data_IF_702893884601
#
_entry.id   IF_702893884601
#
_cell.length_a   1.000
_cell.length_b   1.000
_cell.length_c   1.000
_cell.angle_alpha   90.00
_cell.angle_beta   90.00
_cell.angle_gamma   90.00
#
_symmetry.space_group_name_H-M   'P 1'
#
loop_
_entity.id
_entity.type
_entity.pdbx_description
1 polymer ?
#
# COMPACT_ATOMS: atom_id res chain seq x y z
N UNK A 1 22.95 26.33 36.42
CA UNK A 1 23.45 26.63 35.16
C UNK A 1 22.35 26.31 34.47
N UNK A 2 21.35 27.44 33.71
CA UNK A 2 20.99 27.49 32.84
C UNK A 2 21.10 26.99 31.46
N UNK A 3 20.25 25.91 30.61
CA UNK A 3 20.63 25.37 29.43
C UNK A 3 20.00 26.52 28.91
N UNK A 4 20.57 27.52 28.05
CA UNK A 4 19.92 28.99 27.31
C UNK A 4 19.57 27.52 25.85
N UNK A 5 18.20 27.04 25.78
CA UNK A 5 18.13 26.89 24.52
C UNK A 5 17.65 27.35 23.42
N UNK A 6 18.17 27.00 22.59
CA UNK A 6 18.25 27.74 21.02
C UNK A 6 16.76 28.37 20.71
N UNK A 7 16.50 29.18 19.95
CA UNK A 7 15.28 29.18 19.89
C UNK A 7 14.49 28.42 18.65
N UNK A 8 15.65 27.87 17.83
CA UNK A 8 14.91 26.32 17.28
C UNK A 8 14.63 25.13 18.16
N UNK A 9 15.52 25.47 19.53
CA UNK A 9 14.85 24.01 20.49
C UNK A 9 13.65 24.31 21.15
N UNK A 10 13.32 25.39 21.37
CA UNK A 10 12.09 26.00 21.85
C UNK A 10 10.89 25.76 20.90
N UNK A 11 11.28 26.44 19.57
CA UNK A 11 9.96 25.67 18.47
C UNK A 11 9.58 24.33 18.42
N UNK A 12 11.27 23.57 18.07
CA UNK A 12 10.49 22.19 18.49
C UNK A 12 10.02 21.34 19.61
N UNK A 13 10.22 22.12 20.99
CA UNK A 13 8.98 21.83 21.86
C UNK A 13 8.04 22.03 21.77
N UNK A 14 7.76 23.23 21.51
CA UNK A 14 6.13 23.92 21.44
C UNK A 14 5.22 23.34 19.88
N UNK A 15 6.34 22.53 18.84
CA UNK A 15 5.20 21.88 17.95
C UNK A 15 5.17 20.45 18.53
N UNK A 16 6.26 20.07 19.72
CA UNK A 16 5.63 18.90 19.53
C UNK A 16 4.61 18.74 21.04
N UNK A 17 4.66 19.60 21.84
CA UNK A 17 3.33 19.89 22.69
C UNK A 17 2.07 20.10 21.89
N UNK A 18 2.04 20.80 20.84
CA UNK A 18 0.92 20.98 20.19
C UNK A 18 0.51 19.63 19.39
N UNK A 19 1.86 18.66 18.89
CA UNK A 19 0.63 17.61 18.16
C UNK A 19 0.63 16.40 19.23
N UNK A 20 1.02 16.89 20.29
CA UNK A 20 0.94 15.66 21.32
C UNK A 20 -0.84 15.89 21.62
N UNK A 21 -0.97 17.08 22.10
CA UNK A 21 -2.11 17.46 22.26
C UNK A 21 -3.48 17.74 21.16
N UNK A 22 -2.83 17.48 19.65
CA UNK A 22 -3.99 17.18 18.49
C UNK A 22 -3.92 15.95 18.28
N UNK A 23 -3.24 15.21 18.92
CA UNK A 23 -3.16 13.45 18.77
C UNK A 23 -4.01 12.39 20.38
N UNK A 24 -3.75 13.51 21.41
CA UNK A 24 -4.98 13.20 22.15
C UNK A 24 -6.19 12.58 22.42
N UNK A 25 -6.97 13.13 21.60
CA UNK A 25 -8.36 12.34 21.05
C UNK A 25 -8.48 11.17 20.24
N UNK A 26 -7.08 10.84 19.97
CA UNK A 26 -7.01 9.23 19.05
C UNK A 26 -5.54 8.63 19.54
N UNK A 27 -5.54 9.05 21.10
CA UNK A 27 -4.21 7.95 22.11
C UNK A 27 -5.27 6.99 22.40
N UNK A 28 -5.18 5.57 22.06
CA UNK A 28 -5.48 4.44 22.82
C UNK A 28 -3.91 3.71 23.24
N UNK A 29 -3.60 3.03 24.20
CA UNK A 29 -2.70 2.18 25.17
C UNK A 29 -1.69 1.97 24.32
N UNK A 30 -1.96 1.65 22.87
CA UNK A 30 -0.75 1.32 22.07
C UNK A 30 0.34 2.01 21.40
N UNK A 31 0.10 3.42 21.81
CA UNK A 31 0.74 4.85 21.71
C UNK A 31 1.55 4.63 22.84
N UNK A 32 1.11 4.52 24.14
CA UNK A 32 2.26 4.31 24.96
C UNK A 32 3.37 3.40 24.74
N UNK A 33 3.71 2.59 24.15
CA UNK A 33 4.47 1.35 23.31
C UNK A 33 5.71 2.59 22.19
N UNK A 34 5.76 3.36 22.10
CA UNK A 34 6.96 4.47 21.47
C UNK A 34 7.44 4.63 22.59
N UNK A 35 8.92 4.31 22.47
CA UNK A 35 9.51 4.78 23.31
C UNK A 35 10.37 6.02 23.16
N UNK A 36 9.59 6.79 23.52
CA UNK A 36 9.41 8.09 23.01
C UNK A 36 11.51 9.03 23.67
N UNK A 37 11.99 7.96 24.56
CA UNK A 37 12.75 8.41 25.37
C UNK A 37 14.41 8.30 24.68
N UNK A 38 14.12 7.30 23.59
CA UNK A 38 15.71 7.04 22.57
C UNK A 38 15.23 7.96 21.22
N UNK A 39 14.75 8.70 21.44
CA UNK A 39 14.00 10.02 20.14
C UNK A 39 14.52 11.35 20.41
N UNK A 40 14.88 12.68 19.43
CA UNK A 40 15.25 13.32 19.66
C UNK A 40 14.27 14.09 19.50
N UNK A 41 14.10 15.36 19.84
CA UNK A 41 12.34 15.67 19.57
C UNK A 41 12.03 16.20 18.53
N UNK A 42 12.80 16.52 17.66
CA UNK A 42 12.53 16.92 16.00
C UNK A 42 12.17 15.65 15.57
N UNK A 43 12.46 14.44 15.44
CA UNK A 43 12.60 13.31 14.73
C UNK A 43 10.94 12.73 15.41
N UNK A 44 11.01 13.04 16.77
CA UNK A 44 9.50 12.50 17.24
C UNK A 44 8.48 13.56 16.91
N UNK A 45 8.48 14.96 16.46
CA UNK A 45 7.77 15.18 15.58
C UNK A 45 7.44 15.02 14.24
N UNK A 46 8.23 14.53 13.27
CA UNK A 46 8.31 13.77 12.33
C UNK A 46 7.21 12.81 12.61
N UNK A 47 7.61 11.70 13.52
CA UNK A 47 6.25 10.71 13.92
C UNK A 47 4.82 11.04 14.14
N UNK A 48 4.82 12.20 15.02
CA UNK A 48 3.72 12.27 15.35
C UNK A 48 2.98 13.54 14.54
N UNK A 49 3.76 14.33 13.08
CA UNK A 49 2.94 14.76 12.14
C UNK A 49 2.02 13.49 11.43
N UNK A 50 3.33 12.42 11.04
CA UNK A 50 3.01 10.98 10.26
C UNK A 50 1.71 10.47 10.54
N UNK A 51 1.48 10.44 11.70
CA UNK A 51 0.40 10.04 12.67
C UNK A 51 -0.82 10.55 12.72
N UNK A 52 -0.68 11.65 13.74
CA UNK A 52 -1.92 12.50 12.93
C UNK A 52 -2.10 12.74 11.97
N UNK A 53 -1.58 12.62 10.52
CA UNK A 53 -1.49 13.00 9.41
C UNK A 53 -2.70 10.91 8.87
N UNK A 54 -2.30 10.32 9.11
CA UNK A 54 -2.68 8.95 9.05
C UNK A 54 -3.87 9.02 9.60
N UNK A 55 -4.10 9.09 11.10
CA UNK A 55 -5.25 9.48 11.96
C UNK A 55 -6.54 10.41 11.27
N UNK A 56 -6.07 11.60 10.73
CA UNK A 56 -7.05 12.61 10.02
C UNK A 56 -7.26 12.23 8.22
N UNK A 57 -6.47 11.54 8.13
CA UNK A 57 -6.84 11.01 6.59
C UNK A 57 -8.34 10.24 6.12
N UNK A 58 -8.95 10.23 5.54
CA UNK A 58 -10.39 10.48 5.09
C UNK A 58 -10.09 8.58 4.30
N UNK A 59 -11.09 7.98 4.96
CA UNK A 59 -10.98 6.69 4.42
C UNK A 59 -12.15 6.53 3.15
N UNK A 60 -11.70 6.28 1.76
CA UNK A 60 -11.89 6.80 0.95
C UNK A 60 -11.68 5.45 -0.41
N UNK A 61 -13.11 5.05 -1.31
CA UNK A 61 -12.66 4.25 -2.53
C UNK A 61 -11.53 4.95 -3.19
N UNK A 62 -10.77 3.85 -3.46
CA UNK A 62 -9.56 4.37 -4.02
C UNK A 62 -10.08 5.46 -5.23
N UNK A 63 -11.17 4.92 -6.40
CA UNK A 63 -12.06 5.51 -7.16
C UNK A 63 -11.43 6.79 -6.95
N UNK A 64 -12.68 7.48 -5.78
CA UNK A 64 -12.25 8.51 -5.45
C UNK A 64 -11.27 9.57 -4.84
N UNK A 65 -10.04 8.80 -5.42
CA UNK A 65 -8.69 9.42 -4.91
C UNK A 65 -8.62 10.50 -6.78
N UNK A 66 -9.35 10.52 -7.56
CA UNK A 66 -8.67 10.66 -8.84
C UNK A 66 -9.69 12.40 -9.28
N UNK A 67 -9.46 12.80 -9.67
CA UNK A 67 -10.02 14.02 -10.43
C UNK A 67 -9.42 13.77 -11.96
N UNK A 68 -10.88 13.67 -12.59
CA UNK A 68 -12.41 13.26 -12.78
C UNK A 68 -12.16 11.56 -12.17
N UNK A 69 -12.61 11.22 -11.13
CA UNK A 69 -13.08 10.04 -10.32
C UNK A 69 -12.69 8.96 -11.58
N UNK A 70 -11.84 7.90 -11.14
CA UNK A 70 -11.75 6.47 -11.74
C UNK A 70 -12.45 5.52 -11.95
N UNK A 71 -13.76 6.20 -13.15
CA UNK A 71 -14.29 4.76 -13.64
C UNK A 71 -14.58 4.20 -14.75
N UNK A 72 -14.37 2.76 -14.39
CA UNK A 72 -14.04 1.98 -15.34
C UNK A 72 -15.65 0.79 -15.82
N UNK A 73 -15.84 0.90 -17.21
CA UNK A 73 -16.76 0.30 -17.51
C UNK A 73 -16.87 -1.22 -17.24
N UNK A 74 -18.40 -2.08 -17.01
CA UNK A 74 -18.00 -3.50 -17.31
C UNK A 74 -16.89 -4.11 -18.05
N UNK A 75 -16.17 -5.38 -17.79
CA UNK A 75 -15.87 -6.32 -18.54
C UNK A 75 -16.20 -6.91 -19.55
N UNK A 76 -17.74 -7.11 -19.03
CA UNK A 76 -18.12 -7.93 -19.88
C UNK A 76 -19.08 -7.34 -21.24
N UNK A 77 -18.95 -6.12 -21.25
CA UNK A 77 -18.65 -5.14 -22.62
C UNK A 77 -18.11 -4.49 -23.22
N UNK A 78 -16.88 -4.85 -23.04
CA UNK A 78 -15.54 -4.48 -23.61
C UNK A 78 -15.23 -5.36 -24.40
N UNK A 79 -14.22 -5.56 -25.79
CA UNK A 79 -13.71 -6.12 -26.54
C UNK A 79 -12.50 -6.23 -25.50
N UNK A 80 -11.52 -6.96 -25.68
CA UNK A 80 -10.03 -7.48 -25.44
C UNK A 80 -9.30 -6.14 -25.81
N UNK A 81 -9.24 -6.17 -26.73
CA UNK A 81 -8.49 -4.80 -27.26
C UNK A 81 -8.76 -3.51 -26.83
N UNK A 82 -10.05 -2.92 -26.36
CA UNK A 82 -10.52 -1.80 -25.58
C UNK A 82 -10.20 -1.84 -24.06
N UNK A 83 -10.26 -3.22 -23.78
CA UNK A 83 -10.47 -3.56 -21.96
C UNK A 83 -8.56 -3.36 -22.01
N UNK A 84 -7.54 -3.98 -22.82
CA UNK A 84 -6.24 -3.70 -22.59
C UNK A 84 -5.96 -2.14 -22.44
N UNK A 85 -6.18 -1.47 -23.29
CA UNK A 85 -6.32 -0.21 -23.30
C UNK A 85 -6.41 0.91 -22.11
N UNK A 86 -7.95 0.45 -21.78
CA UNK A 86 -8.33 1.01 -20.24
C UNK A 86 -7.67 0.66 -19.07
N UNK A 87 -7.07 -0.78 -19.05
CA UNK A 87 -6.60 -1.24 -18.01
C UNK A 87 -5.00 -0.44 -18.22
N UNK A 88 -4.43 -0.63 -18.99
CA UNK A 88 -3.06 0.15 -18.81
C UNK A 88 -2.98 1.86 -18.40
N UNK A 89 -4.44 2.54 -19.27
CA UNK A 89 -4.75 3.81 -18.51
C UNK A 89 -4.68 3.95 -16.77
N UNK A 90 -5.64 3.01 -16.74
CA UNK A 90 -6.02 3.11 -15.28
C UNK A 90 -4.61 2.21 -14.78
N UNK A 91 -3.93 1.67 -14.37
CA UNK A 91 -2.90 1.48 -14.61
C UNK A 91 -1.79 2.66 -13.87
N UNK A 92 -1.65 3.24 -14.84
CA UNK A 92 -0.61 4.34 -15.54
C UNK A 92 -1.29 5.22 -14.39
N UNK A 93 -2.19 6.06 -14.11
CA UNK A 93 -3.04 6.60 -12.90
C UNK A 93 -3.10 6.14 -11.75
N UNK A 94 -2.91 4.80 -11.20
CA UNK A 94 -2.34 4.63 -10.19
C UNK A 94 -1.32 4.79 -9.58
N UNK A 95 -0.37 4.60 -10.52
CA UNK A 95 1.03 4.69 -9.95
C UNK A 95 1.21 6.43 -10.11
N UNK A 96 0.59 7.36 -10.66
CA UNK A 96 0.42 8.86 -10.24
C UNK A 96 -0.17 8.89 -9.00
N UNK A 97 -0.79 8.13 -8.18
CA UNK A 97 -1.06 8.39 -7.20
C UNK A 97 -0.35 7.28 -6.07
N UNK A 98 0.77 7.10 -6.88
CA UNK A 98 1.63 6.27 -6.02
C UNK A 98 1.18 4.92 -5.46
N UNK A 99 0.13 4.07 -5.97
CA UNK A 99 -0.52 3.05 -5.76
C UNK A 99 0.56 2.04 -6.98
N UNK A 100 0.44 0.94 -6.16
CA UNK A 100 1.46 0.01 -7.58
C UNK A 100 1.00 -1.28 -7.46
N UNK A 101 1.02 -1.89 -8.87
CA UNK A 101 0.58 -3.45 -8.34
C UNK A 101 1.59 -4.76 -8.81
N UNK A 102 1.40 -5.14 -7.66
CA UNK A 102 2.40 -6.58 -7.97
C UNK A 102 1.92 -8.09 -7.73
N UNK A 103 2.90 -8.56 -8.62
CA UNK A 103 2.51 -9.87 -9.10
C UNK A 103 1.13 -10.07 -9.97
N UNK A 104 0.93 -9.75 -10.84
CA UNK A 104 0.19 -9.10 -12.01
C UNK A 104 0.14 -10.52 -13.25
N UNK A 105 1.19 -10.93 -13.44
CA UNK A 105 1.83 -11.47 -14.67
C UNK A 105 1.15 -12.93 -15.14
N UNK A 106 0.59 -13.87 -14.01
CA UNK A 106 -0.32 -14.90 -14.20
C UNK A 106 -1.80 -14.41 -14.64
N UNK A 107 -2.36 -12.95 -14.53
CA UNK A 107 -3.58 -13.05 -14.68
C UNK A 107 -3.28 -12.59 -16.33
N UNK A 108 -4.41 -13.21 -16.91
CA UNK A 108 -4.77 -12.36 -18.34
C UNK A 108 -5.24 -10.56 -17.76
N UNK A 109 -5.07 -9.78 -19.39
CA UNK A 109 -6.09 -8.68 -19.18
C UNK A 109 -7.19 -8.37 -18.92
N UNK A 110 -8.06 -9.41 -19.01
CA UNK A 110 -9.63 -9.48 -18.55
C UNK A 110 -9.84 -9.86 -17.02
N UNK A 111 -8.43 -10.59 -16.58
CA UNK A 111 -9.00 -10.65 -15.44
C UNK A 111 -8.27 -9.98 -14.07
N UNK A 112 -7.21 -9.05 -14.46
CA UNK A 112 -6.78 -8.05 -13.89
C UNK A 112 -7.41 -7.00 -14.25
N UNK A 113 -8.56 -6.53 -14.92
CA UNK A 113 -9.25 -5.65 -15.33
C UNK A 113 -10.79 -5.91 -14.60
N UNK A 114 -10.95 -7.05 -14.39
CA UNK A 114 -12.24 -7.56 -13.45
C UNK A 114 -11.61 -7.09 -11.99
N UNK A 115 -10.40 -7.80 -11.62
CA UNK A 115 -10.02 -7.60 -10.28
C UNK A 115 -9.84 -5.84 -9.64
N UNK A 116 -9.63 -5.02 -10.98
CA UNK A 116 -9.17 -3.27 -10.65
C UNK A 116 -10.67 -3.00 -10.61
N UNK A 117 -11.58 -3.63 -11.34
CA UNK A 117 -12.80 -3.23 -11.60
C UNK A 117 -13.56 -3.34 -10.29
N UNK A 118 -13.56 -4.74 -9.88
CA UNK A 118 -14.10 -5.10 -8.61
C UNK A 118 -13.93 -5.36 -6.84
N UNK A 119 -12.98 -5.38 -7.03
CA UNK A 119 -11.83 -5.28 -5.99
C UNK A 119 -11.16 -3.75 -5.07
N UNK A 120 -10.31 -3.55 -6.10
CA UNK A 120 -9.17 -2.33 -5.69
C UNK A 120 -9.96 -1.33 -5.95
N UNK A 121 -10.18 -0.51 -6.77
CA UNK A 121 -11.20 0.45 -6.97
C UNK A 121 -12.37 0.71 -6.10
N UNK A 122 -12.34 -0.19 -5.65
CA UNK A 122 -13.77 0.19 -4.80
C UNK A 122 -13.42 -0.24 -3.29
N UNK A 123 -11.53 -0.60 -2.83
CA UNK A 123 -11.19 -0.92 -1.64
C UNK A 123 -11.11 0.97 -1.11
N UNK A 124 -11.84 0.50 0.37
CA UNK A 124 -11.37 1.79 1.32
C UNK A 124 -10.46 2.24 2.02
N UNK A 125 -9.59 2.87 1.08
CA UNK A 125 -8.02 3.12 1.78
C UNK A 125 -7.87 4.60 2.36
N UNK A 126 -6.82 4.60 3.37
CA UNK A 126 -6.31 5.84 3.77
C UNK A 126 -5.92 6.52 2.52
N UNK A 127 -6.33 7.83 2.42
CA UNK A 127 -5.77 8.52 1.10
C UNK A 127 -4.64 9.54 2.00
N UNK A 128 -3.12 9.27 1.78
CA UNK A 128 -2.30 9.89 2.77
C UNK A 128 -1.58 10.72 1.35
N UNK A 129 -1.34 11.96 0.91
CA UNK A 129 -0.78 12.80 0.15
C UNK A 129 0.55 12.34 0.09
N UNK A 130 1.50 12.27 1.34
CA UNK A 130 2.52 12.35 1.36
C UNK A 130 2.86 10.32 2.06
N UNK A 131 2.46 10.03 1.53
CA UNK A 131 3.41 8.12 2.06
C UNK A 131 4.71 8.22 1.42
N UNK A 132 5.65 8.36 2.39
CA UNK A 132 6.85 7.41 2.07
C UNK A 132 7.12 6.64 1.58
N UNK A 133 6.11 5.76 1.26
CA UNK A 133 6.31 4.31 0.89
C UNK A 133 4.91 4.33 -0.69
N UNK A 134 4.86 3.67 -1.32
CA UNK A 134 3.59 2.84 -2.19
C UNK A 134 2.84 2.45 -2.08
N UNK A 135 1.41 2.66 -2.06
CA UNK A 135 0.67 1.70 -1.47
C UNK A 135 0.82 0.29 -2.85
N UNK A 136 1.68 -0.22 -1.92
CA UNK A 136 1.41 -2.21 -2.88
C UNK A 136 0.40 -2.67 -2.84
N UNK A 137 0.04 -2.66 -3.90
CA UNK A 137 -1.28 -4.05 -3.94
C UNK A 137 -1.31 -5.52 -4.34
N UNK A 138 -0.47 -6.26 -3.56
CA UNK A 138 -0.69 -7.95 -4.44
C UNK A 138 -1.41 -8.59 -4.74
N UNK A 139 -1.22 -9.14 -5.62
CA UNK A 139 -2.74 -10.01 -6.68
C UNK A 139 -2.70 -11.09 -5.73
N UNK A 140 -1.86 -11.58 -5.52
CA UNK A 140 -1.74 -13.31 -4.81
C UNK A 140 -0.47 -12.82 -3.48
N UNK A 141 -0.51 -13.72 -2.38
CA UNK A 141 0.80 -13.75 -1.86
C UNK A 141 0.34 -15.10 -1.32
N UNK A 142 1.63 -15.70 -0.61
CA UNK A 142 1.24 -17.09 0.15
C UNK A 142 0.15 -17.61 1.03
N UNK A 143 -0.19 -16.97 1.70
CA UNK A 143 -2.12 -17.22 2.04
C UNK A 143 -3.19 -16.97 1.88
N UNK A 144 -3.18 -16.47 0.83
CA UNK A 144 -4.61 -16.07 0.07
C UNK A 144 -4.72 -17.24 -1.36
N UNK A 145 -3.74 -17.21 -2.11
CA UNK A 145 -3.50 -18.24 -3.07
C UNK A 145 -2.12 -18.69 -3.06
N UNK A 146 -1.71 -20.30 -2.45
CA UNK A 146 -0.97 -21.07 -2.18
C UNK A 146 -0.18 -21.29 -3.68
N UNK A 147 -1.26 -21.80 -3.90
CA UNK A 147 -0.95 -22.52 -5.59
C UNK A 147 -0.37 -21.46 -6.60
N UNK A 148 -0.71 -20.60 -6.65
CA UNK A 148 -0.71 -19.54 -7.83
C UNK A 148 0.60 -18.95 -7.31
N UNK A 149 0.62 -18.61 -6.21
CA UNK A 149 2.11 -17.92 -5.33
C UNK A 149 3.14 -19.03 -5.53
N UNK A 150 3.21 -20.12 -5.57
CA UNK A 150 3.59 -21.34 -5.76
C UNK A 150 4.83 -21.90 -7.05
N UNK A 151 3.29 -21.79 -8.00
CA UNK A 151 3.45 -21.59 -9.42
C UNK A 151 4.68 -20.75 -10.05
N UNK A 152 3.38 -19.58 -9.31
CA UNK A 152 4.69 -17.97 -10.52
C UNK A 152 5.64 -17.23 -9.38
N UNK A 153 5.78 -17.09 -8.97
CA UNK A 153 6.28 -16.04 -7.44
C UNK A 153 7.51 -16.75 -6.59
N UNK A 154 6.99 -17.69 -6.21
CA UNK A 154 7.58 -18.44 -4.49
C UNK A 154 9.86 -18.95 -5.58
N UNK A 155 9.75 -18.41 -5.10
CA UNK A 155 11.26 -18.55 -4.67
C UNK A 155 11.72 -19.93 -4.82
N UNK A 156 13.48 -20.64 -4.84
CA UNK A 156 13.39 -22.14 -4.24
C UNK A 156 13.33 -22.43 -2.84
N UNK A 157 13.68 -21.27 -1.99
CA UNK A 157 13.85 -21.15 -0.68
C UNK A 157 12.29 -21.46 0.08
N UNK A 158 11.19 -20.47 -0.53
CA UNK A 158 10.29 -20.29 0.18
C UNK A 158 9.01 -21.73 0.15
N UNK A 159 9.68 -22.29 -1.60
CA UNK A 159 8.85 -23.69 -1.77
C UNK A 159 9.39 -25.02 -0.58
N UNK A 160 10.84 -24.42 -0.72
CA UNK A 160 11.41 -26.03 0.23
C UNK A 160 10.68 -25.66 1.45
N UNK A 161 10.65 -24.29 2.21
CA UNK A 161 9.86 -24.20 3.45
C UNK A 161 8.53 -24.69 3.38
N UNK A 162 7.81 -24.40 2.73
CA UNK A 162 6.26 -25.01 2.20
C UNK A 162 6.32 -26.28 2.30
N UNK A 163 7.27 -26.85 1.72
CA UNK A 163 7.45 -28.40 1.45
C UNK A 163 7.77 -29.21 2.75
N UNK A 164 8.33 -28.68 3.50
CA UNK A 164 8.42 -28.95 4.43
C UNK A 164 7.83 -28.78 5.54
N UNK A 165 6.77 -27.57 5.71
CA UNK A 165 5.61 -27.17 6.76
C UNK A 165 4.49 -27.91 6.42
N UNK A 166 4.31 -28.30 4.68
CA UNK A 166 3.04 -28.78 4.69
C UNK A 166 3.02 -30.42 4.33
N UNK A 167 4.05 -31.21 3.96
CA UNK A 167 4.46 -32.25 4.10
C UNK A 167 4.03 -33.04 2.48
N UNK A 168 4.22 -31.98 1.39
CA UNK A 168 3.78 -31.98 0.23
C UNK A 168 4.63 -31.31 -0.99
N UNK A 169 4.42 -31.92 -2.12
CA UNK A 169 5.34 -31.83 -3.00
C UNK A 169 4.64 -30.14 -3.56
N UNK A 170 5.32 -29.07 -3.84
CA UNK A 170 4.62 -27.58 -4.06
C UNK A 170 4.03 -28.07 -5.94
N UNK A 171 3.42 -27.56 -5.90
CA UNK A 171 3.31 -27.23 -7.67
C UNK A 171 4.25 -27.05 -8.65
N UNK A 172 4.93 -27.46 -9.38
CA UNK A 172 5.82 -27.09 -10.33
C UNK A 172 5.85 -25.71 -10.92
N UNK A 173 6.77 -25.10 -10.69
CA UNK A 173 8.04 -24.03 -10.77
C UNK A 173 7.63 -23.24 -12.49
N UNK A 174 6.14 -22.36 -12.75
CA UNK A 174 5.88 -21.98 -14.11
C UNK A 174 6.49 -20.10 -14.18
N UNK A 175 6.96 -19.96 -15.35
CA UNK A 175 6.79 -18.36 -15.79
C UNK A 175 5.25 -17.99 -16.13
N UNK A 176 5.24 -17.06 -15.82
CA UNK A 176 3.84 -16.10 -15.60
C UNK A 176 3.47 -15.89 -17.29
N UNK A 177 2.26 -16.63 -17.38
CA UNK A 177 1.45 -16.55 -19.07
C UNK A 177 1.71 -14.78 -19.49
N UNK A 178 1.66 -13.53 -18.47
CA UNK A 178 1.34 -12.49 -19.25
C UNK A 178 2.43 -11.52 -18.66
N UNK A 179 3.56 -11.68 -19.19
CA UNK A 179 4.65 -10.89 -18.52
C UNK A 179 3.90 -9.48 -18.85
N UNK A 180 4.34 -8.53 -17.91
CA UNK A 180 3.73 -6.91 -18.04
C UNK A 180 5.42 -5.89 -17.31
N UNK A 181 5.30 -5.08 -18.03
CA UNK A 181 6.41 -3.68 -17.58
C UNK A 181 5.36 -2.51 -16.56
N UNK A 182 5.15 -3.08 -15.28
CA UNK A 182 4.24 -1.68 -14.59
C UNK A 182 5.10 -1.01 -13.69
N UNK A 183 4.73 0.35 -14.53
CA UNK A 183 5.22 1.58 -13.49
C UNK A 183 5.61 0.75 -12.03
N UNK A 184 7.05 1.05 -11.02
CA UNK A 184 7.26 1.13 -10.15
C UNK A 184 7.37 2.37 -9.27
#
# INVERSE_FOLDING_TARGET
MATEFTNSEVDQLLLNARLRDELEPFLDESVELVDVAAMSTARENEFLASMLQWERAPALPISHWFEPELELPPPDTLSDAVLSRLLWDAINRLADRNIVLEYTDHLSDRELYAILYRDILPSTEKRIDKLSKPLRWRLVDSDSDPDAWLTYYANDAQRYLWELENGQVPPPHEDPPFPRDLPK
#
